data_IF_919276308648
#
_entry.id   IF_919276308648
#
_cell.length_a   1.000
_cell.length_b   1.000
_cell.length_c   1.000
_cell.angle_alpha   90.00
_cell.angle_beta   90.00
_cell.angle_gamma   90.00
#
_symmetry.space_group_name_H-M   'P 1'
#
loop_
_entity.id
_entity.type
_entity.pdbx_description
1 polymer ?
#
# COMPACT_ATOMS: atom_id res chain seq x y z
N UNK A 1 58.45 11.78 -20.26
CA UNK A 1 57.11 12.12 -20.64
C UNK A 1 55.90 11.16 -19.61
N UNK A 2 55.39 12.52 -19.23
CA UNK A 2 54.07 12.25 -18.63
C UNK A 2 53.51 10.61 -18.87
N UNK A 3 52.40 10.67 -17.68
CA UNK A 3 51.80 11.64 -17.23
C UNK A 3 51.24 10.98 -16.05
N UNK A 4 50.56 11.14 -14.79
CA UNK A 4 49.85 11.39 -13.77
C UNK A 4 48.54 11.10 -14.26
N UNK A 5 47.53 10.20 -13.75
CA UNK A 5 46.67 10.61 -13.52
C UNK A 5 45.66 9.67 -12.62
N UNK A 6 45.45 10.22 -11.61
CA UNK A 6 43.99 9.55 -10.85
C UNK A 6 42.50 9.41 -11.57
N UNK A 7 41.76 8.39 -11.94
CA UNK A 7 40.84 8.22 -11.75
C UNK A 7 40.37 7.57 -10.75
N UNK A 8 39.62 8.57 -9.42
CA UNK A 8 38.61 8.05 -9.24
C UNK A 8 37.18 7.46 -9.65
N UNK A 9 37.23 6.20 -9.79
CA UNK A 9 36.05 5.88 -11.03
C UNK A 9 34.52 5.31 -10.12
N UNK A 10 34.41 7.07 -9.74
CA UNK A 10 32.72 7.27 -9.66
C UNK A 10 32.41 6.83 -8.64
N UNK A 11 32.54 7.59 -7.48
CA UNK A 11 31.29 8.30 -7.00
C UNK A 11 30.75 9.20 -7.78
N UNK A 12 29.52 8.13 -8.14
CA UNK A 12 28.17 8.51 -8.67
C UNK A 12 27.38 7.81 -8.33
N UNK A 13 27.13 7.58 -7.05
CA UNK A 13 25.96 7.47 -5.99
C UNK A 13 25.06 8.87 -6.21
N UNK A 14 24.47 8.65 -8.16
CA UNK A 14 23.36 9.33 -7.92
C UNK A 14 22.34 9.55 -7.29
N UNK A 15 22.36 10.92 -6.50
CA UNK A 15 21.59 11.47 -5.04
C UNK A 15 20.12 10.62 -5.54
N UNK A 16 19.87 9.61 -5.34
CA UNK A 16 18.72 8.80 -5.59
C UNK A 16 17.61 10.41 -5.11
N UNK A 17 16.85 10.86 -5.10
CA UNK A 17 16.19 11.78 -4.66
C UNK A 17 14.67 10.48 -4.23
N UNK A 18 15.14 10.52 -2.87
CA UNK A 18 14.88 9.69 -1.80
C UNK A 18 12.73 10.13 -1.69
N UNK A 19 12.63 11.21 -1.96
CA UNK A 19 11.29 12.09 -2.38
C UNK A 19 10.80 11.11 -3.68
N UNK A 20 11.16 10.68 -4.60
CA UNK A 20 10.66 10.50 -5.69
C UNK A 20 10.92 8.57 -6.16
N UNK A 21 10.98 7.65 -5.31
CA UNK A 21 10.74 6.42 -5.44
C UNK A 21 8.91 6.26 -5.37
N UNK A 22 7.89 7.00 -5.89
CA UNK A 22 6.64 6.50 -6.09
C UNK A 22 6.63 5.21 -7.02
N UNK A 23 7.38 3.90 -6.71
CA UNK A 23 7.62 2.79 -6.96
C UNK A 23 6.08 2.12 -6.83
N UNK A 24 5.79 0.87 -8.03
CA UNK A 24 4.51 0.67 -8.21
C UNK A 24 3.88 0.61 -7.24
N UNK A 25 3.93 0.31 -5.87
CA UNK A 25 3.32 0.30 -4.48
C UNK A 25 2.78 1.54 -4.16
N UNK A 26 2.79 2.75 -4.50
CA UNK A 26 2.33 3.56 -4.18
C UNK A 26 1.37 4.01 -4.82
N UNK A 27 0.67 4.36 -5.81
CA UNK A 27 -0.46 4.16 -6.51
C UNK A 27 -1.43 2.75 -6.00
N UNK A 28 -0.81 2.03 -5.85
CA UNK A 28 -1.44 0.45 -5.49
C UNK A 28 -2.06 0.65 -4.29
N UNK A 29 -1.51 1.52 -3.06
CA UNK A 29 -1.64 1.59 -1.91
C UNK A 29 -2.57 2.94 -2.00
N UNK A 30 -2.94 3.50 -2.95
CA UNK A 30 -3.70 4.54 -2.70
C UNK A 30 -5.20 4.04 -3.52
N UNK A 31 -4.71 3.41 -4.50
CA UNK A 31 -6.11 2.39 -4.69
C UNK A 31 -6.91 1.32 -4.09
N UNK A 32 -5.68 0.99 -3.05
CA UNK A 32 -6.35 -0.09 -2.10
C UNK A 32 -6.99 0.82 -0.80
N UNK A 33 -6.49 1.98 -0.77
CA UNK A 33 -7.14 3.22 0.99
C UNK A 33 -8.36 3.17 0.09
N UNK A 34 -8.79 3.69 -1.34
CA UNK A 34 -9.84 4.28 -1.77
C UNK A 34 -10.70 3.13 -2.10
N UNK A 35 -10.61 1.47 -1.97
CA UNK A 35 -11.32 0.51 -2.37
C UNK A 35 -11.91 0.32 -0.85
N UNK A 36 -10.64 0.15 0.20
CA UNK A 36 -11.41 -0.03 1.49
C UNK A 36 -11.94 0.91 1.87
N UNK A 37 -11.80 2.30 1.51
CA UNK A 37 -13.34 3.30 2.08
C UNK A 37 -14.36 3.12 1.83
N UNK A 38 -14.66 2.71 0.29
CA UNK A 38 -16.12 1.91 -0.36
C UNK A 38 -16.20 0.71 0.06
N UNK A 39 -15.69 -0.37 0.85
CA UNK A 39 -15.92 -1.57 1.34
C UNK A 39 -16.30 -0.99 2.99
N UNK A 40 -15.96 -0.13 3.71
CA UNK A 40 -16.30 0.45 4.80
C UNK A 40 -17.76 1.20 4.73
N UNK A 41 -18.24 1.77 3.61
CA UNK A 41 -19.14 2.21 2.94
C UNK A 41 -20.32 1.58 3.14
N UNK A 42 -20.09 0.22 2.28
CA UNK A 42 -21.01 -0.84 1.89
C UNK A 42 -21.87 -1.77 3.46
N UNK A 43 -20.47 -2.28 4.16
CA UNK A 43 -20.71 -2.77 5.19
C UNK A 43 -21.44 -1.88 6.23
N UNK A 44 -21.68 -1.23 6.85
CA UNK A 44 -22.36 -0.12 7.46
C UNK A 44 -23.25 0.14 6.78
N UNK A 45 -23.62 0.13 5.61
CA UNK A 45 -25.00 0.26 4.81
C UNK A 45 -25.53 -1.32 5.04
N UNK A 46 -24.40 -2.58 4.61
CA UNK A 46 -25.31 -4.12 5.31
C UNK A 46 -25.89 -3.97 6.46
N UNK A 47 -24.88 -3.24 7.74
CA UNK A 47 -25.63 -3.84 8.74
C UNK A 47 -26.79 -2.80 8.89
N UNK A 48 -27.50 -1.96 8.02
CA UNK A 48 -28.41 -1.04 8.54
C UNK A 48 -29.29 -1.87 7.38
N UNK A 49 -28.92 -3.14 7.20
CA UNK A 49 -30.22 -3.95 6.27
C UNK A 49 -30.13 -3.44 4.66
N UNK A 50 -29.25 -2.70 4.14
CA UNK A 50 -29.37 -2.12 2.74
C UNK A 50 -28.88 -3.51 1.75
N UNK A 51 -29.64 -4.13 0.84
CA UNK A 51 -29.88 -5.29 0.31
C UNK A 51 -29.02 -5.36 -1.13
N UNK A 52 -28.10 -4.28 -1.53
CA UNK A 52 -27.15 -3.98 -2.66
C UNK A 52 -25.79 -4.32 -1.81
N UNK A 53 -26.08 -3.67 -0.72
CA UNK A 53 -24.87 -3.61 0.32
C UNK A 53 -24.64 -4.81 0.93
N UNK A 54 -25.19 -5.50 1.57
CA UNK A 54 -25.39 -6.85 1.71
C UNK A 54 -25.02 -7.66 0.76
N UNK A 55 -25.45 -7.71 -0.37
CA UNK A 55 -24.78 -8.60 -1.55
C UNK A 55 -23.67 -8.34 -1.92
N UNK A 56 -22.95 -7.24 -1.70
CA UNK A 56 -21.71 -6.37 -2.82
C UNK A 56 -20.59 -6.86 -1.47
N UNK A 57 -20.89 -6.01 -0.46
CA UNK A 57 -19.98 -6.30 0.63
C UNK A 57 -18.72 -7.36 1.06
N UNK A 58 -19.26 -8.74 0.79
CA UNK A 58 -18.77 -10.07 1.13
C UNK A 58 -17.56 -10.12 -0.18
N UNK A 59 -17.90 -9.62 -1.48
CA UNK A 59 -17.28 -9.90 -2.80
C UNK A 59 -16.13 -8.93 -2.59
N UNK A 60 -16.50 -7.55 -2.15
CA UNK A 60 -15.54 -6.29 -1.80
C UNK A 60 -14.25 -7.30 -0.66
N UNK A 61 -14.63 -7.91 -0.03
CA UNK A 61 -13.99 -8.09 1.08
C UNK A 61 -12.81 -9.78 0.63
N UNK A 62 -13.28 -10.07 -0.21
CA UNK A 62 -12.36 -10.94 -0.84
C UNK A 62 -11.22 -10.59 -1.23
N UNK A 63 -11.67 -9.04 -2.28
CA UNK A 63 -10.95 -8.36 -3.27
C UNK A 63 -9.55 -7.66 -2.65
N UNK A 64 -9.90 -7.23 -1.11
CA UNK A 64 -9.28 -6.29 -0.44
C UNK A 64 -8.58 -7.19 0.17
N UNK A 65 -8.95 -8.53 1.10
CA UNK A 65 -7.89 -9.38 2.03
C UNK A 65 -6.80 -9.72 1.22
N UNK A 66 -7.24 -10.49 -0.48
CA UNK A 66 -6.49 -10.70 -1.23
C UNK A 66 -5.25 -9.60 -1.60
N UNK A 67 -5.51 -8.66 -1.57
CA UNK A 67 -4.25 -7.20 -1.73
C UNK A 67 -3.16 -7.31 -0.17
N UNK A 68 -4.50 -7.51 0.51
CA UNK A 68 -3.87 -6.81 2.15
C UNK A 68 -2.32 -8.43 2.57
N UNK A 69 -2.85 -9.14 1.70
CA UNK A 69 -2.18 -10.78 1.42
C UNK A 69 -0.45 -10.26 0.68
N UNK A 70 -1.07 -9.35 -0.49
CA UNK A 70 0.10 -9.02 -1.46
C UNK A 70 0.91 -8.20 -0.98
N UNK A 71 0.33 -7.08 -0.43
CA UNK A 71 1.04 -5.87 0.33
C UNK A 71 2.26 -6.59 1.80
N UNK A 72 1.64 -7.23 2.68
CA UNK A 72 2.05 -8.13 4.03
C UNK A 72 3.43 -8.86 2.99
N UNK A 73 3.39 -9.83 2.18
CA UNK A 73 4.25 -10.68 1.57
C UNK A 73 5.40 -9.44 0.82
N UNK A 74 5.05 -8.27 0.14
CA UNK A 74 5.69 -7.35 -0.65
C UNK A 74 6.43 -6.71 1.04
N UNK A 75 6.09 -6.26 1.92
CA UNK A 75 6.17 -5.80 3.42
C UNK A 75 7.93 -6.92 3.72
N UNK A 76 7.79 -8.05 4.02
CA UNK A 76 7.99 -9.36 4.69
C UNK A 76 9.54 -9.29 3.50
N UNK A 77 9.65 -9.05 2.39
CA UNK A 77 10.48 -9.02 1.12
C UNK A 77 10.95 -7.67 1.30
N UNK A 78 10.95 -6.68 2.03
CA UNK A 78 11.35 -5.40 2.32
C UNK A 78 11.08 -4.76 1.18
N UNK A 79 10.38 -4.76 0.58
CA UNK A 79 9.97 -4.27 -0.94
C UNK A 79 9.32 -3.04 -0.76
N UNK A 80 8.91 -2.60 0.23
CA UNK A 80 7.98 -1.47 0.46
C UNK A 80 8.74 -0.54 1.73
N UNK A 81 8.71 0.68 1.12
CA UNK A 81 9.37 2.16 1.75
C UNK A 81 8.69 1.96 3.43
N UNK A 82 9.02 2.41 4.67
CA UNK A 82 9.01 2.66 5.58
C UNK A 82 7.53 3.88 5.48
N UNK A 83 7.69 4.91 4.76
CA UNK A 83 6.01 5.53 4.78
C UNK A 83 4.83 5.11 4.02
N UNK A 84 5.34 3.82 2.94
CA UNK A 84 4.09 2.79 2.64
C UNK A 84 3.50 1.92 3.69
N UNK A 85 4.57 0.98 4.40
CA UNK A 85 4.00 0.34 5.55
C UNK A 85 3.03 0.43 6.63
N UNK A 86 3.60 1.90 7.25
CA UNK A 86 2.67 2.80 7.97
C UNK A 86 1.28 2.63 6.71
N UNK A 87 0.88 2.87 6.09
CA UNK A 87 -0.38 3.15 5.13
C UNK A 87 -0.76 2.25 5.20
N UNK A 88 -0.47 1.15 4.53
CA UNK A 88 -0.58 -0.39 5.20
C UNK A 88 -1.48 -0.57 6.37
N UNK A 89 -0.50 -0.22 7.60
CA UNK A 89 -1.23 -0.86 8.66
C UNK A 89 -1.98 0.52 9.25
N UNK A 90 -2.11 1.60 8.95
CA UNK A 90 -3.43 2.29 8.68
C UNK A 90 -4.43 2.03 7.98
N UNK A 91 -4.55 1.20 7.14
CA UNK A 91 -5.54 0.65 6.25
C UNK A 91 -5.96 -0.19 7.18
N UNK A 92 -5.42 -1.21 7.63
CA UNK A 92 -5.32 -2.78 8.20
C UNK A 92 -6.20 -2.21 9.71
N UNK A 93 -5.66 -1.21 10.11
CA UNK A 93 -6.17 -0.65 11.62
C UNK A 93 -7.59 -0.08 11.55
N UNK A 94 -8.07 0.16 10.53
CA UNK A 94 -9.46 1.20 9.92
C UNK A 94 -10.25 0.09 10.02
N UNK A 95 -9.90 -1.01 8.94
CA UNK A 95 -10.68 -2.05 9.00
C UNK A 95 -11.53 -3.35 10.19
N UNK A 96 -9.82 -3.37 11.06
CA UNK A 96 -10.54 -3.92 12.26
C UNK A 96 -11.28 -3.35 13.05
N UNK A 97 -10.97 -1.77 13.82
CA UNK A 97 -11.55 -1.00 14.43
C UNK A 97 -13.30 -0.99 13.92
N UNK A 98 -14.01 -0.83 12.25
CA UNK A 98 -14.83 -0.56 11.84
C UNK A 98 -15.63 -1.83 11.65
N UNK A 99 -15.17 -3.11 11.76
CA UNK A 99 -15.82 -4.15 11.73
C UNK A 99 -15.69 -5.25 12.99
N UNK A 100 -14.98 -4.73 13.77
CA UNK A 100 -14.80 -5.10 15.56
C UNK A 100 -15.94 -4.47 16.39
N UNK A 101 -16.54 -3.38 15.89
CA UNK A 101 -17.42 -2.66 16.63
C UNK A 101 -18.93 -3.61 16.01
#
# INVERSE_FOLDING_TARGET
MKTSNKIDVFANTEEINIDFIDNKWGKQLDDYQNYVKEYIKHYKKAQKGNEVSLALYPYMRVKWEALNKRLNSATKQNLLSEKQIRKVIKIQTKIVNTCSE
#
